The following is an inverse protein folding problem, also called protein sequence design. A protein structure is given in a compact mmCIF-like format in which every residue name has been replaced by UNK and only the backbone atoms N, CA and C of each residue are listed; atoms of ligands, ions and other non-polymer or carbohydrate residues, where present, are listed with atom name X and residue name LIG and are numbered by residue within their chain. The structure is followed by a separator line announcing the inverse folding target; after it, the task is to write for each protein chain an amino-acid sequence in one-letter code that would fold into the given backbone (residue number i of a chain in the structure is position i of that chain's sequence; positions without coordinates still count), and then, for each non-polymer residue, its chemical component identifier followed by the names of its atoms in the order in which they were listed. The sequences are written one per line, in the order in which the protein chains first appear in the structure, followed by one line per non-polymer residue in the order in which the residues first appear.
data_IF_877836050142
#
_entry.id   IF_877836050142
#
_cell.length_a   1.000
_cell.length_b   1.000
_cell.length_c   1.000
_cell.angle_alpha   90.00
_cell.angle_beta   90.00
_cell.angle_gamma   90.00
#
_symmetry.space_group_name_H-M   'P 1'
#
loop_
_entity.id
_entity.type
_entity.pdbx_description
1 polymer ?
#
# COMPACT_ATOMS: atom_id res chain seq x y z
N UNK A 1 -1.48 -9.52 8.05
CA UNK A 1 -2.11 -9.29 7.08
C UNK A 1 -2.63 -7.94 7.51
N UNK A 2 -2.61 -6.67 6.70
CA UNK A 2 -2.91 -5.43 7.10
C UNK A 2 -3.74 -4.63 5.69
N UNK A 3 -4.02 -4.17 5.60
CA UNK A 3 -4.71 -3.37 4.25
C UNK A 3 -4.59 -1.50 4.14
N UNK A 4 -4.46 -1.13 2.97
CA UNK A 4 -3.97 -0.10 2.57
C UNK A 4 -4.59 0.74 1.73
N UNK A 5 -5.86 1.81 1.61
CA UNK A 5 -6.07 2.41 0.53
C UNK A 5 -5.27 4.08 0.52
N UNK A 6 -5.60 4.38 -0.74
CA UNK A 6 -4.30 6.04 -0.73
C UNK A 6 -5.22 7.32 -0.99
N UNK A 7 -7.08 7.32 -0.47
CA UNK A 7 -7.26 8.49 -0.58
C UNK A 7 -7.56 9.05 1.07
N UNK A 8 -7.76 10.19 1.32
CA UNK A 8 -7.86 11.02 2.04
C UNK A 8 -8.12 10.66 3.42
N UNK A 9 -9.63 9.63 4.18
CA UNK A 9 -9.12 9.11 5.03
C UNK A 9 -9.01 7.32 5.37
N UNK A 10 -8.47 7.01 3.79
CA UNK A 10 -8.00 5.28 3.43
C UNK A 10 -8.91 4.69 3.67
N UNK A 11 -9.99 5.08 3.59
CA UNK A 11 -11.67 4.13 3.42
C UNK A 11 -11.43 3.42 1.69
N UNK A 12 -10.83 3.82 1.09
CA UNK A 12 -11.28 3.12 -0.42
C UNK A 12 -12.26 3.57 -0.98
N UNK A 13 -12.98 4.83 -0.59
CA UNK A 13 -14.21 4.61 -1.60
C UNK A 13 -13.92 5.87 -2.59
N UNK A 14 -13.09 6.85 -2.70
CA UNK A 14 -12.77 7.99 -3.24
C UNK A 14 -11.92 7.54 -4.53
N UNK A 15 -11.52 7.94 -5.64
CA UNK A 15 -10.89 7.47 -6.72
C UNK A 15 -9.74 8.61 -6.77
N UNK A 16 -9.70 9.29 -5.89
CA UNK A 16 -8.12 10.45 -5.26
C UNK A 16 -7.37 9.90 -4.26
N UNK A 17 -6.24 10.17 -4.89
CA UNK A 17 -4.95 9.36 -3.83
C UNK A 17 -4.37 10.88 -3.40
N UNK A 18 -3.92 10.80 -1.87
CA UNK A 18 -3.93 12.18 -1.78
C UNK A 18 -2.24 13.01 -1.92
N UNK A 19 -1.40 11.87 -2.43
CA UNK A 19 -0.18 12.50 -3.33
C UNK A 19 0.30 11.41 -4.19
N UNK A 20 0.95 11.50 -4.74
CA UNK A 20 2.23 10.23 -5.37
C UNK A 20 3.32 9.26 -4.70
N UNK A 21 3.04 10.02 -3.51
CA UNK A 21 3.81 8.95 -2.11
C UNK A 21 3.08 8.87 -0.92
N UNK A 22 2.11 8.73 -1.19
CA UNK A 22 1.50 8.59 -0.15
C UNK A 22 1.23 7.03 0.30
N UNK A 23 1.31 6.15 -0.14
CA UNK A 23 1.68 4.17 -0.24
C UNK A 23 2.64 4.34 0.06
N UNK A 24 3.72 4.61 0.40
CA UNK A 24 5.10 4.10 1.13
C UNK A 24 4.95 4.83 2.47
N UNK A 25 4.78 6.34 2.13
CA UNK A 25 4.18 6.95 3.66
C UNK A 25 3.54 6.46 4.81
N UNK A 26 2.52 5.78 4.46
CA UNK A 26 1.48 4.81 5.11
C UNK A 26 1.99 3.66 5.70
N UNK A 27 2.47 3.11 4.66
CA UNK A 27 3.26 1.66 5.46
C UNK A 27 4.60 1.83 6.07
N UNK A 28 5.30 2.68 6.13
CA UNK A 28 6.22 3.04 6.84
C UNK A 28 6.72 2.91 8.13
N UNK A 29 5.48 2.80 9.20
CA UNK A 29 5.63 2.66 10.02
C UNK A 29 5.21 1.14 10.89
N UNK A 30 4.39 0.65 9.58
CA UNK A 30 4.42 -1.02 9.99
C UNK A 30 5.39 -1.58 9.61
N UNK A 31 5.90 -1.53 8.27
CA UNK A 31 7.36 -1.85 7.89
C UNK A 31 8.75 -1.75 9.35
N UNK A 32 8.11 -0.75 9.65
CA UNK A 32 9.23 -0.51 10.95
C UNK A 32 9.16 -1.72 12.08
N UNK A 33 7.60 -1.55 12.41
CA UNK A 33 7.72 -2.25 13.06
C UNK A 33 7.26 -4.19 12.92
N UNK A 34 7.27 -4.08 11.76
CA UNK A 34 7.65 -5.99 11.42
C UNK A 34 9.27 -6.26 11.47
N UNK A 35 10.19 -5.44 10.87
CA UNK A 35 11.51 -5.45 11.42
C UNK A 35 12.05 -5.77 12.67
N UNK A 36 11.19 -4.87 13.44
CA UNK A 36 11.54 -4.77 14.88
C UNK A 36 11.08 -6.15 15.48
N UNK A 37 9.83 -7.02 15.03
CA UNK A 37 9.90 -7.89 16.13
C UNK A 37 9.52 -9.21 15.04
N UNK A 38 10.57 -9.27 14.14
CA UNK A 38 10.71 -10.27 13.17
C UNK A 38 9.32 -11.07 12.87
N UNK A 39 8.88 -9.91 12.32
CA UNK A 39 7.63 -10.52 11.72
C UNK A 39 7.32 -10.79 10.13
N UNK A 40 6.44 -10.79 9.27
CA UNK A 40 6.25 -10.63 8.18
C UNK A 40 4.55 -10.64 7.61
N UNK A 41 4.08 -9.90 6.72
CA UNK A 41 3.20 -9.62 6.56
C UNK A 41 2.61 -9.31 4.97
N UNK A 42 1.76 -9.88 4.46
CA UNK A 42 0.67 -9.44 3.48
C UNK A 42 0.40 -8.18 3.28
N UNK A 43 -0.11 -7.35 2.29
CA UNK A 43 -1.08 -6.18 2.23
C UNK A 43 -2.01 -6.76 1.75
N UNK A 44 -2.98 -7.12 2.25
CA UNK A 44 -4.24 -8.16 1.74
C UNK A 44 -5.37 -7.62 0.35
N UNK A 45 -5.26 -6.10 1.25
CA UNK A 45 -6.04 -4.92 0.45
C UNK A 45 -5.46 -3.65 -0.01
N UNK A 46 -5.23 -3.32 -1.52
CA UNK A 46 -5.00 -2.28 -1.55
C UNK A 46 -5.51 -1.73 -2.69
N UNK A 47 -5.97 -0.46 -3.33
CA UNK A 47 -6.03 0.26 -4.89
C UNK A 47 -6.09 1.50 -4.66
N UNK A 48 -6.04 2.18 -6.14
CA UNK A 48 -6.02 3.47 -5.98
C UNK A 48 -7.00 3.59 -7.36
N UNK A 49 -7.80 5.24 -7.47
CA UNK A 49 -8.28 5.07 -9.12
C UNK A 49 -7.20 5.21 -10.23
N UNK A 50 -7.83 4.92 -11.63
CA UNK A 50 -6.92 4.98 -13.16
C UNK A 50 -7.01 6.83 -13.07
N UNK A 51 -5.91 6.93 -12.24
CA UNK A 51 -5.08 8.42 -12.63
C UNK A 51 -3.52 8.69 -12.35
N UNK A 52 -3.39 9.51 -12.99
CA UNK A 52 -1.72 9.84 -12.64
C UNK A 52 -1.02 9.71 -11.82
N UNK A 53 -1.87 10.74 -10.69
CA UNK A 53 -1.43 10.36 -9.62
C UNK A 53 -1.24 9.07 -8.58
N UNK A 54 -2.46 8.26 -8.57
CA UNK A 54 -2.59 7.21 -7.94
C UNK A 54 -1.56 6.18 -9.11
N UNK A 55 -1.77 6.25 -9.91
CA UNK A 55 -0.31 4.94 -10.38
C UNK A 55 0.80 5.15 -10.09
N UNK A 56 1.03 6.48 -9.64
CA UNK A 56 2.39 6.92 -9.22
C UNK A 56 2.56 6.50 -7.18
N UNK A 57 1.39 6.73 -6.97
CA UNK A 57 1.15 6.34 -5.49
C UNK A 57 1.43 4.69 -5.41
N UNK A 58 0.43 4.11 -6.32
CA UNK A 58 0.66 2.80 -6.22
C UNK A 58 1.75 1.87 -6.37
N UNK A 59 2.64 2.63 -7.70
CA UNK A 59 4.17 2.24 -7.90
C UNK A 59 4.80 2.34 -6.64
N UNK A 60 5.12 3.50 -6.09
CA UNK A 60 5.49 3.85 -4.97
C UNK A 60 5.23 2.94 -3.61
N UNK A 61 3.93 2.71 -3.23
CA UNK A 61 3.64 1.42 -2.73
C UNK A 61 4.66 0.38 -2.79
N UNK A 62 4.29 -0.23 -4.19
CA UNK A 62 4.88 -1.28 -4.65
C UNK A 62 6.42 -1.35 -4.39
N UNK A 63 6.73 -0.46 -5.01
CA UNK A 63 8.66 -0.07 -4.67
C UNK A 63 8.63 -0.53 -3.32
N UNK A 64 8.30 0.58 -2.51
CA UNK A 64 8.70 0.29 -1.49
C UNK A 64 8.90 -1.05 -0.62
N UNK A 65 7.54 -1.71 -0.98
CA UNK A 65 7.35 -3.18 -0.09
C UNK A 65 8.72 -4.01 -1.19
N UNK A 66 8.75 -3.72 -2.55
CA UNK A 66 10.21 -4.92 -3.09
C UNK A 66 11.22 -4.23 -2.00
N UNK A 67 11.52 -3.11 -2.13
CA UNK A 67 12.70 -3.18 -1.46
C UNK A 67 13.33 -3.66 0.18
N UNK A 68 11.72 -3.85 0.87
CA UNK A 68 11.30 -4.34 2.43
C UNK A 68 10.85 -5.92 2.43
N UNK A 69 10.68 -6.39 1.52
CA UNK A 69 10.75 -7.98 1.08
C UNK A 69 11.40 -9.18 1.77
N UNK A 70 12.20 -8.26 3.20
CA UNK A 70 12.43 -9.24 4.26
C UNK A 70 11.24 -9.41 4.85
N UNK A 71 10.47 -8.07 5.22
CA UNK A 71 8.67 -8.15 5.74
C UNK A 71 7.63 -8.29 4.79
N UNK A 72 7.84 -7.82 3.97
CA UNK A 72 6.79 -7.64 3.07
C UNK A 72 6.61 -9.14 2.13
N UNK A 73 5.69 -10.20 1.79
CA UNK A 73 5.71 -11.12 1.00
C UNK A 73 4.79 -10.95 0.04
N UNK A 74 4.14 -9.50 -0.26
CA UNK A 74 3.22 -9.49 -1.45
C UNK A 74 2.05 -8.66 -0.70
N UNK A 75 1.47 -8.59 -1.95
CA UNK A 75 -0.37 -7.19 -1.57
C UNK A 75 -0.96 -8.07 -2.31
N UNK A 76 -2.26 -7.83 -2.72
CA UNK A 76 -3.62 -8.42 -3.41
C UNK A 76 -4.10 -6.88 -3.35
N UNK A 77 -4.60 -6.86 -4.74
CA UNK A 77 -5.59 -5.94 -5.35
C UNK A 77 -7.32 -6.12 -4.96
N UNK A 78 -7.32 -4.86 -4.37
CA UNK A 78 -8.99 -4.89 -4.03
C UNK A 78 -9.28 -3.84 -5.57
N UNK A 79 -10.55 -4.42 -5.91
CA UNK A 79 -11.14 -6.10 -6.19
C UNK A 79 -10.82 -6.35 -8.01
N UNK A 80 -11.21 -7.77 -8.13
CA UNK A 80 -11.83 -8.35 -9.33
C UNK A 80 -13.06 -8.33 -9.30
N UNK A 81 -13.76 -9.41 -9.97
CA UNK A 81 -15.21 -9.71 -9.39
C UNK A 81 -15.41 -10.32 -11.20
N UNK A 82 -16.82 -11.60 -11.14
CA UNK A 82 -17.03 -11.67 -12.58
C UNK A 82 -17.67 -10.48 -13.19
#
# INVERSE_FOLDING_TARGET
EMHQYLDSDGSGTSTDCVSSTIGSSRITAATQWLKQNGKKAILGEFAGGDNSQCISAVTDLITYMGENNDVWLGGLWWAAGP
#
